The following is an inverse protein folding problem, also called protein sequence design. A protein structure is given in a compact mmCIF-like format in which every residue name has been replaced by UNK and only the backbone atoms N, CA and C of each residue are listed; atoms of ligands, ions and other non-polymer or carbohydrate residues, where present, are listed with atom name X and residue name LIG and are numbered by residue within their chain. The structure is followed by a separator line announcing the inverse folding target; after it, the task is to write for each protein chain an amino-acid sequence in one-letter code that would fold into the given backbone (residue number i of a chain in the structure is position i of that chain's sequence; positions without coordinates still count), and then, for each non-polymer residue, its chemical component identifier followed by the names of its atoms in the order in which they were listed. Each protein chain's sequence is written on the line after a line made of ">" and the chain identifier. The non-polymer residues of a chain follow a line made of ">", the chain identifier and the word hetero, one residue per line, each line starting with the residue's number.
data_IF_282334390573
#
_entry.id   IF_282334390573
#
_cell.length_a   1.000
_cell.length_b   1.000
_cell.length_c   1.000
_cell.angle_alpha   90.00
_cell.angle_beta   90.00
_cell.angle_gamma   90.00
#
_symmetry.space_group_name_H-M   'P 1'
#
loop_
_entity.id
_entity.type
_entity.pdbx_description
1 polymer ?
#
# COMPACT_ATOMS: atom_id res chain seq x y z
N UNK A 1 12.80 -4.72 -8.38
CA UNK A 1 12.27 -5.66 -7.89
C UNK A 1 12.41 -6.09 -6.23
N UNK A 2 13.14 -5.88 -5.51
CA UNK A 2 13.32 -5.59 -4.44
C UNK A 2 12.15 -5.03 -3.74
N UNK A 3 11.72 -4.02 -4.15
CA UNK A 3 10.60 -2.85 -3.25
C UNK A 3 9.46 -3.38 -3.92
N UNK A 4 8.97 -4.61 -5.31
CA UNK A 4 8.03 -5.28 -5.69
C UNK A 4 7.46 -6.08 -4.56
N UNK A 5 8.76 -6.79 -4.04
CA UNK A 5 8.68 -8.09 -3.05
C UNK A 5 7.92 -6.93 -1.64
N UNK A 6 8.99 -6.31 -1.51
CA UNK A 6 8.75 -5.45 0.13
C UNK A 6 7.00 -4.81 -0.07
N UNK A 7 6.40 -3.96 -1.12
CA UNK A 7 4.83 -3.46 -1.10
C UNK A 7 3.95 -4.34 -1.01
N UNK A 8 4.47 -5.82 -1.91
CA UNK A 8 3.59 -7.04 -1.59
C UNK A 8 3.34 -7.27 -0.15
N UNK A 9 4.25 -7.78 0.45
CA UNK A 9 4.79 -8.02 2.03
C UNK A 9 4.02 -7.04 2.54
N UNK A 10 4.49 -5.87 2.77
CA UNK A 10 3.79 -4.47 3.24
C UNK A 10 2.49 -4.27 3.26
N UNK A 11 1.80 -4.47 2.11
CA UNK A 11 0.27 -4.39 1.88
C UNK A 11 -0.78 -5.85 2.31
N UNK A 12 0.15 -7.00 2.33
CA UNK A 12 -0.44 -8.07 3.24
C UNK A 12 -0.43 -7.68 4.98
N UNK A 13 0.72 -7.35 5.07
CA UNK A 13 0.76 -6.76 6.84
C UNK A 13 -0.54 -5.73 7.08
N UNK A 14 -0.54 -4.41 6.04
CA UNK A 14 -1.09 -3.98 6.33
C UNK A 14 -3.23 -4.16 6.51
N UNK A 15 -2.91 -5.42 6.02
CA UNK A 15 -4.47 -5.71 6.08
C UNK A 15 -4.90 -7.00 7.62
N UNK A 16 -3.88 -7.10 8.06
CA UNK A 16 -3.82 -7.88 9.26
C UNK A 16 -2.77 -9.32 9.31
N UNK A 17 -2.18 -9.72 7.72
CA UNK A 17 -1.11 -10.79 7.62
C UNK A 17 0.26 -10.54 8.29
N UNK A 18 0.92 -11.70 8.76
CA UNK A 18 1.94 -11.86 9.10
C UNK A 18 2.67 -11.93 8.02
N UNK A 19 4.01 -11.06 8.31
CA UNK A 19 5.14 -11.34 7.10
C UNK A 19 5.70 -12.58 7.00
N UNK A 20 6.09 -13.19 7.98
CA UNK A 20 6.43 -14.53 8.27
C UNK A 20 6.20 -15.80 7.13
N UNK A 21 4.35 -15.69 7.98
CA UNK A 21 3.52 -16.52 6.80
C UNK A 21 3.30 -16.09 4.98
N UNK A 22 3.69 -15.51 5.08
CA UNK A 22 3.68 -15.11 3.43
C UNK A 22 4.21 -15.55 2.02
N UNK A 23 3.95 -15.97 1.46
CA UNK A 23 4.36 -16.65 0.05
C UNK A 23 3.99 -16.06 -1.20
N UNK A 24 4.81 -16.08 -2.09
CA UNK A 24 4.71 -14.98 -3.06
C UNK A 24 4.65 -15.83 -4.70
N UNK A 25 3.77 -14.88 -5.48
CA UNK A 25 3.83 -15.37 -6.72
C UNK A 25 4.63 -14.07 -7.47
N UNK A 26 5.17 -14.52 -8.81
CA UNK A 26 5.96 -13.47 -8.99
C UNK A 26 5.42 -13.29 -10.60
N UNK A 27 5.21 -12.00 -10.96
CA UNK A 27 5.26 -11.95 -12.64
C UNK A 27 5.97 -11.62 -13.58
N UNK A 28 6.94 -11.70 -14.49
CA UNK A 28 7.31 -11.35 -15.10
C UNK A 28 7.21 -10.70 -16.44
N UNK A 29 7.48 -9.47 -17.02
CA UNK A 29 7.00 -9.26 -18.73
C UNK A 29 8.48 -8.16 -19.09
N UNK A 30 8.95 -9.12 -20.05
CA UNK A 30 10.14 -8.62 -20.87
C UNK A 30 9.85 -8.14 -22.04
N UNK A 31 11.15 -7.40 -22.79
CA UNK A 31 10.67 -7.40 -24.23
C UNK A 31 11.52 -9.11 -24.86
N UNK A 32 11.53 -8.54 -26.08
CA UNK A 32 12.25 -10.00 -27.03
C UNK A 32 13.95 -9.88 -26.03
N UNK A 33 14.40 -11.22 -25.56
CA UNK A 33 15.54 -11.78 -25.39
C UNK A 33 16.52 -11.86 -26.90
N UNK A 34 16.69 -10.91 -27.32
CA UNK A 34 17.95 -11.30 -28.57
C UNK A 34 19.69 -10.54 -28.38
N UNK A 35 19.24 -10.05 -27.36
CA UNK A 35 21.04 -9.65 -26.98
C UNK A 35 21.26 -9.77 -25.11
N UNK A 36 22.84 -9.69 -25.01
CA UNK A 36 23.10 -9.54 -23.94
C UNK A 36 22.98 -9.07 -22.44
N UNK A 37 22.20 -7.06 -23.36
CA UNK A 37 21.34 -6.43 -22.49
C UNK A 37 20.26 -6.72 -22.18
N UNK A 38 19.49 -7.51 -23.29
CA UNK A 38 18.09 -7.83 -23.12
C UNK A 38 17.84 -8.71 -21.79
N UNK A 39 18.60 -10.07 -22.16
CA UNK A 39 19.19 -11.06 -20.88
C UNK A 39 19.44 -10.95 -19.92
N UNK A 40 20.05 -9.68 -19.70
CA UNK A 40 20.35 -9.06 -18.06
C UNK A 40 19.22 -8.31 -17.53
N UNK A 41 18.24 -8.11 -18.23
CA UNK A 41 16.84 -7.18 -17.20
C UNK A 41 16.73 -8.30 -16.67
N UNK A 42 16.17 -9.48 -16.92
CA UNK A 42 15.28 -10.39 -16.41
C UNK A 42 16.37 -11.27 -15.43
N UNK A 43 17.53 -11.30 -15.27
CA UNK A 43 18.61 -11.70 -14.36
C UNK A 43 18.66 -10.83 -13.31
N UNK A 44 18.64 -9.63 -13.92
CA UNK A 44 18.75 -8.16 -12.47
C UNK A 44 17.14 -8.35 -11.86
N UNK A 45 16.51 -8.77 -12.57
CA UNK A 45 14.84 -8.47 -11.86
C UNK A 45 15.00 -10.02 -11.17
N UNK A 46 15.28 -10.80 -11.13
CA UNK A 46 15.49 -12.03 -10.11
C UNK A 46 16.43 -11.73 -9.77
N UNK A 47 17.59 -11.19 -9.59
CA UNK A 47 18.47 -11.09 -8.06
C UNK A 47 17.68 -10.20 -7.14
N UNK A 48 17.12 -9.24 -7.96
CA UNK A 48 16.59 -8.43 -6.46
C UNK A 48 15.38 -9.22 -5.85
N UNK A 49 14.59 -9.96 -6.57
CA UNK A 49 13.82 -10.87 -6.07
C UNK A 49 14.08 -11.75 -5.04
N UNK A 50 15.09 -12.55 -5.31
CA UNK A 50 15.96 -13.70 -4.44
C UNK A 50 16.49 -12.96 -3.31
N UNK A 51 17.16 -11.68 -3.43
CA UNK A 51 17.59 -10.53 -2.29
C UNK A 51 16.70 -10.52 -0.91
N UNK A 52 15.05 -9.74 -1.61
CA UNK A 52 14.76 -9.78 -1.28
C UNK A 52 13.62 -10.88 -0.57
N UNK A 53 13.54 -12.16 -1.07
CA UNK A 53 13.41 -13.31 -0.39
C UNK A 53 13.83 -13.81 0.57
N UNK A 54 15.21 -13.39 0.31
CA UNK A 54 16.46 -13.77 1.34
C UNK A 54 16.00 -13.00 2.95
N UNK A 55 16.33 -11.83 2.58
CA UNK A 55 16.04 -10.52 3.58
C UNK A 55 14.64 -11.14 4.19
N UNK A 56 14.18 -11.39 3.68
CA UNK A 56 12.26 -11.77 4.31
C UNK A 56 12.11 -12.72 5.00
N UNK A 57 12.90 -14.12 4.80
CA UNK A 57 12.81 -15.71 5.03
C UNK A 57 11.89 -16.57 4.23
N UNK A 58 11.11 -15.50 3.19
CA UNK A 58 10.05 -16.09 2.55
C UNK A 58 10.53 -16.81 0.89
N UNK A 59 9.12 -17.76 0.67
CA UNK A 59 9.27 -18.53 -0.59
C UNK A 59 8.52 -18.07 -1.86
N UNK A 60 9.02 -17.88 -2.88
CA UNK A 60 7.96 -17.74 -4.52
C UNK A 60 7.59 -19.08 -4.23
N UNK A 61 5.94 -19.48 -4.44
CA UNK A 61 5.58 -20.65 -4.75
C UNK A 61 5.27 -20.98 -5.90
N UNK A 62 4.90 -20.24 -7.11
CA UNK A 62 4.64 -20.38 -8.27
C UNK A 62 5.02 -18.92 -8.77
N UNK A 63 4.43 -18.57 -10.15
CA UNK A 63 5.00 -17.33 -10.85
C UNK A 63 4.78 -17.71 -12.44
N UNK A 64 4.68 -16.69 -13.33
CA UNK A 64 4.90 -16.85 -14.95
C UNK A 64 6.04 -15.63 -15.36
N UNK A 65 6.36 -15.96 -16.45
CA UNK A 65 7.43 -15.17 -17.11
C UNK A 65 6.75 -14.51 -18.79
N UNK A 66 6.94 -13.53 -19.11
CA UNK A 66 7.27 -13.52 -20.60
C UNK A 66 7.81 -12.65 -20.91
N UNK A 67 8.73 -13.34 -22.01
CA UNK A 67 9.98 -12.68 -22.52
C UNK A 67 9.63 -12.54 -24.06
N UNK A 68 8.61 -11.93 -24.38
CA UNK A 68 8.42 -11.62 -25.97
C UNK A 68 7.65 -10.22 -26.09
N UNK A 69 7.34 -9.50 -25.00
CA UNK A 69 6.93 -8.68 -24.80
C UNK A 69 6.97 -7.03 -26.17
N UNK A 70 7.36 -7.65 -27.25
CA UNK A 70 7.80 -6.24 -28.59
C UNK A 70 6.88 -6.65 -29.50
N UNK A 71 5.84 -5.81 -30.11
CA UNK A 71 5.26 -5.48 -31.21
C UNK A 71 5.24 -4.33 -31.71
N UNK A 72 5.89 -4.66 -33.21
CA UNK A 72 6.10 -3.72 -34.08
C UNK A 72 7.57 -2.89 -33.07
N UNK A 73 7.36 -1.84 -33.29
CA UNK A 73 8.20 -0.78 -32.78
C UNK A 73 8.20 -0.27 -30.69
N UNK A 74 6.74 -1.17 -30.34
CA UNK A 74 6.59 -1.27 -29.17
C UNK A 74 6.90 -1.97 -28.33
N UNK A 75 7.84 -1.86 -27.42
CA UNK A 75 8.17 -2.32 -26.20
C UNK A 75 8.06 -2.87 -24.64
N UNK A 76 7.19 -3.58 -24.56
CA UNK A 76 7.22 -3.65 -22.76
C UNK A 76 8.32 -3.35 -21.50
N UNK A 77 8.30 -2.28 -21.40
CA UNK A 77 9.47 -1.74 -19.97
C UNK A 77 9.95 -2.88 -19.23
N UNK A 78 10.32 -3.20 -18.43
CA UNK A 78 10.74 -4.36 -17.38
C UNK A 78 10.13 -4.31 -16.71
N UNK A 79 9.75 -5.17 -16.10
CA UNK A 79 8.42 -5.41 -15.32
C UNK A 79 8.38 -6.45 -14.55
N UNK A 80 8.10 -6.73 -13.17
CA UNK A 80 8.18 -7.46 -12.11
C UNK A 80 6.66 -7.33 -10.95
N UNK A 81 6.08 -8.03 -11.20
CA UNK A 81 4.92 -7.84 -9.77
C UNK A 81 5.13 -9.15 -9.01
N UNK A 82 5.06 -8.50 -8.14
CA UNK A 82 4.84 -9.56 -6.90
C UNK A 82 3.32 -9.46 -6.30
N UNK A 83 3.23 -10.61 -5.73
CA UNK A 83 1.85 -10.96 -5.11
C UNK A 83 2.14 -11.23 -4.21
N UNK A 84 2.04 -11.36 -2.26
CA UNK A 84 1.78 -12.09 -1.28
C UNK A 84 0.52 -12.33 -1.02
N UNK A 85 0.79 -13.52 -0.62
CA UNK A 85 -0.53 -14.45 0.05
C UNK A 85 -0.45 -15.19 1.21
N UNK A 86 -1.17 -14.68 2.11
CA UNK A 86 -1.05 -15.23 3.14
C UNK A 86 -2.30 -15.76 3.95
N UNK A 87 -2.30 -16.03 5.77
CA UNK A 87 -3.79 -16.22 6.16
C UNK A 87 -3.71 -15.55 7.16
N UNK A 88 -4.57 -14.81 7.73
CA UNK A 88 -4.85 -13.82 8.90
C UNK A 88 -6.38 -14.67 9.65
N UNK A 89 -6.04 -14.28 11.34
CA UNK A 89 -7.39 -14.38 12.18
C UNK A 89 -8.26 -13.52 11.22
N UNK A 90 -10.23 -13.54 11.43
CA UNK A 90 -10.50 -12.66 11.10
C UNK A 90 -11.16 -11.50 11.86
N UNK A 91 -10.18 -11.53 13.01
CA UNK A 91 -10.46 -10.32 14.10
C UNK A 91 -9.38 -9.77 13.74
N UNK A 92 -8.42 -9.95 13.55
CA UNK A 92 -7.39 -8.84 12.90
C UNK A 92 -7.05 -8.73 11.63
N UNK A 93 -8.41 -8.39 11.00
CA UNK A 93 -8.39 -7.82 9.56
C UNK A 93 -8.74 -6.60 9.83
N UNK A 94 -7.78 -5.72 9.30
CA UNK A 94 -7.96 -3.89 9.33
C UNK A 94 -8.11 -3.32 7.87
N UNK A 95 -9.05 -2.21 7.10
CA UNK A 95 -9.22 -2.23 6.14
C UNK A 95 -8.54 -1.06 5.80
N UNK A 96 -8.32 -0.31 4.89
CA UNK A 96 -7.52 0.99 4.71
C UNK A 96 -8.10 2.51 4.95
N UNK A 97 -9.36 2.22 4.84
CA UNK A 97 -10.39 3.39 5.05
C UNK A 97 -10.37 3.91 6.31
N UNK A 98 -10.05 5.37 6.86
CA UNK A 98 -10.18 6.33 7.89
C UNK A 98 -11.74 5.31 8.43
N UNK A 99 -11.57 5.02 10.10
CA UNK A 99 -13.10 4.70 10.76
C UNK A 99 -13.18 5.88 11.85
N UNK A 100 -12.72 6.68 12.32
CA UNK A 100 -13.32 7.97 13.14
C UNK A 100 -12.55 9.36 13.52
N UNK A 101 -13.30 10.39 13.70
CA UNK A 101 -12.64 11.23 13.77
C UNK A 101 -11.93 11.71 15.43
N UNK A 102 -11.02 12.31 15.28
CA UNK A 102 -9.94 12.95 16.27
C UNK A 102 -8.99 11.73 16.83
N UNK A 103 -8.97 10.61 15.80
CA UNK A 103 -7.26 9.70 15.88
C UNK A 103 -6.48 10.04 14.95
N UNK A 104 -5.36 9.43 15.29
CA UNK A 104 -4.23 10.03 15.10
C UNK A 104 -3.54 9.50 13.88
N UNK A 105 -3.16 10.04 12.49
CA UNK A 105 -2.34 9.47 11.45
C UNK A 105 -0.67 9.44 12.38
N UNK A 106 -0.15 7.94 12.18
CA UNK A 106 1.20 7.69 12.45
C UNK A 106 1.86 7.38 11.27
N UNK A 107 2.97 7.41 11.04
CA UNK A 107 3.83 7.18 9.54
C UNK A 107 5.02 6.27 10.28
N UNK A 108 5.14 5.37 9.72
CA UNK A 108 6.26 4.16 10.17
C UNK A 108 7.14 4.44 9.12
N UNK A 109 8.04 4.89 9.15
CA UNK A 109 9.16 4.98 8.03
C UNK A 109 9.83 4.18 7.86
N UNK A 110 10.35 3.67 6.37
CA UNK A 110 11.72 2.71 5.80
C UNK A 110 12.34 3.13 4.80
N UNK A 111 13.16 3.67 5.99
CA UNK A 111 14.44 4.41 5.22
C UNK A 111 14.92 3.81 3.75
N UNK A 112 15.85 4.37 3.13
CA UNK A 112 16.63 3.84 1.73
C UNK A 112 18.15 3.65 2.70
N UNK A 113 18.54 2.61 1.99
CA UNK A 113 19.91 2.49 2.50
C UNK A 113 20.81 3.45 1.34
N UNK A 114 22.44 3.30 1.65
CA UNK A 114 22.81 4.42 1.16
C UNK A 114 22.73 3.84 -0.53
N UNK A 115 22.40 2.89 -1.18
CA UNK A 115 22.45 2.12 -2.33
C UNK A 115 21.23 2.18 -3.22
N UNK A 116 20.23 2.65 -2.18
CA UNK A 116 18.87 3.16 -2.55
C UNK A 116 18.19 1.66 -2.45
N UNK A 117 18.65 0.87 -1.83
CA UNK A 117 17.93 -0.13 -1.57
C UNK A 117 17.05 -0.24 -0.32
N UNK A 118 16.43 -0.95 -0.26
CA UNK A 118 15.37 -0.78 1.21
C UNK A 118 16.11 -1.04 2.45
N UNK A 119 15.78 -0.46 3.78
CA UNK A 119 16.29 -0.89 5.11
C UNK A 119 15.44 -2.02 5.40
N UNK A 120 15.65 -3.32 5.37
CA UNK A 120 15.43 -4.23 5.35
C UNK A 120 14.86 -4.30 7.28
N UNK A 121 15.89 -4.35 8.15
CA UNK A 121 15.63 -4.44 9.40
C UNK A 121 14.54 -3.91 9.67
N UNK A 122 14.88 -2.43 8.90
CA UNK A 122 13.16 -1.16 9.56
C UNK A 122 12.01 -2.00 9.40
N UNK A 123 12.29 -2.37 7.90
CA UNK A 123 11.11 -2.97 7.44
C UNK A 123 10.49 -3.72 8.44
N UNK A 124 11.26 -4.98 8.68
CA UNK A 124 10.74 -6.25 8.92
C UNK A 124 10.26 -5.95 10.90
N UNK A 125 11.02 -4.84 11.47
CA UNK A 125 10.39 -4.00 12.88
C UNK A 125 9.37 -3.57 12.91
N UNK A 126 8.95 -2.37 11.46
CA UNK A 126 8.01 -1.93 11.29
C UNK A 126 6.79 -2.58 10.77
N UNK A 127 6.97 -3.83 10.36
CA UNK A 127 6.22 -5.02 9.88
C UNK A 127 5.73 -5.56 11.31
N UNK A 128 6.33 -6.33 12.61
CA UNK A 128 6.24 -7.29 13.69
C UNK A 128 5.29 -5.99 14.72
N UNK A 129 5.41 -4.98 14.70
CA UNK A 129 5.35 -3.72 15.33
C UNK A 129 4.30 -3.13 14.75
N UNK A 130 4.04 -3.23 14.26
CA UNK A 130 2.30 -2.63 13.37
C UNK A 130 1.19 -4.10 13.64
N UNK A 131 1.72 -5.53 13.49
CA UNK A 131 0.62 -6.70 13.50
C UNK A 131 0.82 -6.78 15.23
N UNK A 132 1.69 -6.25 15.64
CA UNK A 132 1.42 -6.39 17.87
C UNK A 132 0.27 -5.73 17.98
N UNK A 133 0.50 -3.96 17.35
CA UNK A 133 -0.84 -3.09 17.56
C UNK A 133 -2.00 -3.64 16.85
N UNK A 134 -2.37 -4.33 16.16
CA UNK A 134 -3.50 -4.72 15.13
C UNK A 134 -3.91 -5.95 16.04
N UNK A 135 -3.16 -6.97 16.63
CA UNK A 135 -3.57 -7.45 17.94
C UNK A 135 -4.29 -7.51 18.39
N UNK A 136 -3.49 -6.13 18.94
CA UNK A 136 -4.14 -5.64 20.14
C UNK A 136 -5.61 -5.06 20.16
N UNK A 137 -5.55 -5.13 19.02
CA UNK A 137 -7.22 -4.02 18.61
C UNK A 137 -7.21 -2.37 18.27
N UNK A 138 -5.61 -1.68 18.75
CA UNK A 138 -5.30 -0.65 18.92
C UNK A 138 -5.06 0.16 17.24
N UNK A 139 -4.72 -0.37 16.37
CA UNK A 139 -5.19 0.13 14.96
C UNK A 139 -6.71 -0.31 14.44
N UNK A 140 -6.98 0.92 13.74
CA UNK A 140 -8.12 1.15 13.12
C UNK A 140 -8.01 0.31 11.75
N UNK A 141 -7.07 1.30 10.95
CA UNK A 141 -6.82 1.07 9.54
C UNK A 141 -5.17 1.59 9.26
N UNK A 142 -5.15 0.67 8.63
CA UNK A 142 -3.40 0.82 7.88
C UNK A 142 -3.29 1.06 6.36
N UNK A 143 -2.41 1.69 5.70
CA UNK A 143 -2.02 1.86 4.38
C UNK A 143 -0.72 1.76 4.02
N UNK A 144 -0.21 1.46 2.95
CA UNK A 144 1.05 1.44 2.58
C UNK A 144 1.44 2.74 1.88
N UNK A 145 2.22 3.31 2.15
CA UNK A 145 2.80 4.55 1.05
C UNK A 145 3.50 4.04 -0.32
N UNK A 146 3.37 4.23 -1.38
CA UNK A 146 4.16 4.02 -2.87
C UNK A 146 4.09 5.60 -3.39
N UNK A 147 4.51 5.34 -4.32
CA UNK A 147 4.76 6.05 -5.42
C UNK A 147 4.82 8.20 -5.29
N UNK A 148 3.80 8.28 -4.88
CA UNK A 148 2.40 9.47 -4.75
C UNK A 148 3.07 9.93 -3.29
N UNK A 149 3.83 9.03 -2.34
CA UNK A 149 4.39 9.74 -0.97
C UNK A 149 3.13 9.57 -0.09
N UNK A 150 3.35 10.31 1.04
CA UNK A 150 2.19 10.28 2.48
C UNK A 150 0.97 11.27 1.74
N UNK A 151 1.01 12.13 1.26
CA UNK A 151 -0.54 12.28 0.76
C UNK A 151 -1.68 11.72 0.31
N UNK A 152 -1.02 10.91 -1.16
CA UNK A 152 -1.37 9.83 -2.05
C UNK A 152 -1.90 9.01 -1.04
N UNK A 153 -1.29 8.66 0.03
CA UNK A 153 -2.01 7.52 1.10
C UNK A 153 -2.96 7.97 2.34
N UNK A 154 -2.52 9.24 2.55
CA UNK A 154 -3.92 9.64 3.54
C UNK A 154 -4.88 9.61 2.59
N UNK A 155 -5.00 10.19 1.48
CA UNK A 155 -6.31 10.93 0.50
C UNK A 155 -6.89 9.61 -0.08
N UNK A 156 -6.30 8.57 -0.20
CA UNK A 156 -6.93 7.18 -0.18
C UNK A 156 -7.74 6.68 0.89
N UNK A 157 -6.97 6.40 1.87
CA UNK A 157 -7.45 6.58 3.41
C UNK A 157 -8.86 7.37 3.95
N UNK A 158 -8.64 8.69 3.36
CA UNK A 158 -9.77 9.11 4.09
C UNK A 158 -11.09 9.16 2.74
N UNK A 159 -11.20 8.81 1.44
CA UNK A 159 -12.21 9.14 0.57
C UNK A 159 -12.98 7.83 0.74
N UNK A 160 -12.67 6.70 1.10
CA UNK A 160 -13.51 5.52 1.73
C UNK A 160 -14.77 5.80 2.35
N UNK A 161 -14.71 6.60 3.67
CA UNK A 161 -15.27 6.81 4.48
C UNK A 161 -15.54 8.80 4.69
N UNK A 162 -14.87 9.32 3.57
CA UNK A 162 -15.28 10.59 3.37
C UNK A 162 -14.67 11.42 4.76
N UNK A 163 -14.15 10.94 5.58
CA UNK A 163 -13.41 11.73 6.87
C UNK A 163 -11.82 12.57 6.73
N UNK A 164 -12.44 13.49 6.96
CA UNK A 164 -10.86 14.67 6.46
C UNK A 164 -9.85 14.14 7.38
N UNK A 165 -8.75 15.34 7.16
CA UNK A 165 -7.68 14.97 7.35
C UNK A 165 -6.71 16.46 7.77
N UNK A 166 -6.26 16.69 8.96
CA UNK A 166 -5.80 17.84 9.12
C UNK A 166 -4.44 17.31 9.68
N UNK A 167 -2.89 17.98 8.58
CA UNK A 167 -1.97 17.30 8.60
C UNK A 167 -1.38 18.50 9.60
N UNK A 168 -0.24 17.55 10.19
CA UNK A 168 0.35 18.86 11.01
C UNK A 168 1.72 19.47 10.62
N UNK A 169 2.01 20.60 11.63
CA UNK A 169 2.57 21.63 11.03
C UNK A 169 4.38 20.82 10.98
N UNK A 170 4.27 20.22 11.05
CA UNK A 170 5.91 18.85 10.95
C UNK A 170 5.96 17.93 9.85
N UNK A 171 4.68 18.20 8.87
CA UNK A 171 4.98 17.49 7.96
C UNK A 171 6.03 17.85 6.85
N UNK A 172 7.04 17.22 7.18
CA UNK A 172 8.58 18.19 6.76
C UNK A 172 8.09 17.94 5.22
N UNK A 173 9.24 19.23 4.55
CA UNK A 173 9.40 19.22 3.02
C UNK A 173 9.97 18.08 2.76
N UNK A 174 8.91 17.03 1.54
CA UNK A 174 9.13 15.43 1.22
C UNK A 174 8.29 14.69 1.09
N UNK A 175 6.82 15.56 1.73
CA UNK A 175 6.45 14.14 2.30
C UNK A 175 5.67 13.61 0.50
N UNK A 176 5.77 14.08 -0.57
CA UNK A 176 5.06 13.76 -1.74
C UNK A 176 6.14 12.90 -2.49
N UNK A 177 7.43 12.95 -1.92
CA UNK A 177 8.41 11.99 -1.98
C UNK A 177 7.91 10.49 -1.72
N UNK A 178 8.47 9.34 -2.57
CA UNK A 178 8.05 8.01 -2.58
C UNK A 178 9.08 7.58 -1.28
N UNK A 179 8.09 6.64 -0.48
CA UNK A 179 7.94 6.33 0.94
C UNK A 179 7.97 4.90 0.75
N UNK A 180 8.35 3.97 -0.56
CA UNK A 180 8.07 2.39 -0.42
C UNK A 180 8.09 1.88 0.57
N UNK A 181 6.71 1.47 0.98
CA UNK A 181 6.74 0.00 2.03
C UNK A 181 6.78 0.74 3.42
N UNK A 182 6.65 2.02 3.53
CA UNK A 182 6.31 3.10 4.87
C UNK A 182 5.03 2.69 4.61
N UNK A 183 4.29 2.61 6.22
CA UNK A 183 2.99 2.36 7.01
C UNK A 183 2.11 4.01 7.18
N UNK A 184 1.40 3.82 7.08
CA UNK A 184 0.48 5.19 7.78
C UNK A 184 -0.59 4.08 8.14
N UNK A 185 -0.63 4.64 9.58
CA UNK A 185 -1.89 4.05 10.73
C UNK A 185 -2.42 4.79 11.29
N UNK A 186 -3.70 4.27 11.12
CA UNK A 186 -4.75 5.61 12.11
C UNK A 186 -5.49 4.21 13.44
N UNK A 187 -4.97 5.20 14.63
CA UNK A 187 -4.63 4.75 15.91
C UNK A 187 -5.52 5.71 16.81
N UNK A 188 -5.86 5.18 17.89
CA UNK A 188 -6.67 5.79 19.42
C UNK A 188 -5.20 6.55 19.67
N UNK A 189 -5.38 7.97 20.52
CA UNK A 189 -4.41 8.81 21.41
C UNK A 189 -3.87 7.91 22.39
N UNK A 190 -4.24 6.78 22.55
CA UNK A 190 -3.54 5.98 23.88
C UNK A 190 -2.23 5.41 23.15
N UNK A 191 -2.61 4.60 22.50
CA UNK A 191 -1.56 4.18 21.42
C UNK A 191 -0.35 4.92 21.08
N UNK A 192 -0.65 6.21 21.20
CA UNK A 192 0.35 7.00 20.24
C UNK A 192 1.55 7.49 21.48
N UNK A 193 1.73 7.56 22.25
CA UNK A 193 3.07 7.41 23.27
C UNK A 193 4.14 6.32 23.16
N UNK A 194 3.42 5.17 23.17
CA UNK A 194 4.14 3.64 22.89
C UNK A 194 4.75 4.00 21.76
N UNK A 195 4.07 4.26 20.85
CA UNK A 195 4.70 4.21 19.36
C UNK A 195 5.34 5.31 18.56
N UNK A 196 5.56 6.65 19.47
CA UNK A 196 6.59 7.55 19.31
C UNK A 196 8.14 7.12 19.94
N UNK A 197 7.85 5.70 20.91
CA UNK A 197 9.26 5.65 21.89
C UNK A 197 9.97 4.58 20.53
N UNK A 198 9.44 4.48 19.02
CA UNK A 198 10.16 3.68 18.13
C UNK A 198 10.80 4.64 17.56
N UNK A 199 12.20 4.16 16.85
CA UNK A 199 13.11 4.74 15.80
C UNK A 199 12.04 5.55 14.96
N UNK A 200 12.01 6.05 13.72
CA UNK A 200 11.46 6.47 12.54
C UNK A 200 9.93 6.11 12.75
N UNK A 201 9.25 6.66 13.73
CA UNK A 201 7.94 6.73 13.84
C UNK A 201 6.97 7.95 14.33
N UNK A 202 6.28 8.85 13.41
CA UNK A 202 5.64 10.22 13.82
C UNK A 202 4.34 10.09 13.61
N UNK A 203 4.02 11.25 14.28
CA UNK A 203 2.79 11.50 14.10
C UNK A 203 2.50 12.46 13.10
N UNK A 204 1.58 12.37 12.16
CA UNK A 204 1.42 13.07 10.35
C UNK A 204 0.54 14.23 10.74
N UNK A 205 -0.98 14.09 11.62
CA UNK A 205 -1.77 14.68 11.37
C UNK A 205 -3.07 13.87 12.27
N UNK A 206 -4.34 14.28 11.88
CA UNK A 206 -5.53 13.92 12.74
C UNK A 206 -6.72 13.99 12.47
N UNK A 207 -7.41 12.78 12.46
CA UNK A 207 -8.72 12.66 11.43
C UNK A 207 -9.89 13.78 11.92
N UNK A 208 -10.76 14.87 11.02
CA UNK A 208 -11.42 15.75 11.24
C UNK A 208 -12.67 15.21 10.67
N UNK A 209 -13.83 16.05 11.48
CA UNK A 209 -15.23 15.87 10.33
C UNK A 209 -15.60 16.19 9.38
N UNK A 210 -14.71 17.44 9.19
CA UNK A 210 -15.00 17.88 7.84
C UNK A 210 -14.00 17.48 6.82
N UNK A 211 -14.70 17.39 5.40
CA UNK A 211 -14.34 16.39 4.40
C UNK A 211 -13.40 17.09 3.64
N UNK A 212 -12.05 17.27 3.90
CA UNK A 212 -11.01 18.10 3.26
C UNK A 212 -9.97 17.83 3.82
N UNK A 213 -8.61 17.77 3.39
CA UNK A 213 -7.31 17.26 3.38
C UNK A 213 -6.58 19.06 3.45
N UNK A 214 -6.11 19.11 4.76
CA UNK A 214 -6.26 20.53 5.49
C UNK A 214 -4.14 20.49 5.81
N UNK A 215 -3.54 21.40 5.02
CA UNK A 215 -1.84 21.42 5.37
C UNK A 215 -1.47 22.85 5.54
N UNK A 216 -0.93 23.33 6.66
CA UNK A 216 -0.59 24.73 6.77
C UNK A 216 -1.59 25.93 6.42
N UNK A 217 -2.81 25.33 6.58
CA UNK A 217 -3.64 26.30 6.81
C UNK A 217 -4.22 26.69 5.41
N UNK A 218 -4.30 25.67 4.50
CA UNK A 218 -4.96 25.47 2.96
C UNK A 218 -5.77 24.35 3.10
N UNK A 219 -6.67 24.26 2.48
CA UNK A 219 -7.41 23.71 2.36
C UNK A 219 -7.92 23.06 1.22
N UNK A 220 -8.47 21.67 0.68
CA UNK A 220 -9.00 20.96 -0.51
C UNK A 220 -10.13 19.57 0.05
N UNK A 221 -11.10 20.07 -0.64
CA UNK A 221 -12.27 19.02 -0.82
C UNK A 221 -12.18 17.68 -1.01
N UNK A 222 -12.47 16.61 -0.38
CA UNK A 222 -12.42 15.39 -0.25
C UNK A 222 -13.02 14.94 -1.92
N UNK A 223 -14.59 16.06 -2.32
CA UNK A 223 -15.15 16.18 -3.46
C UNK A 223 -14.11 16.25 -4.44
N UNK A 224 -13.66 17.67 -4.43
CA UNK A 224 -12.42 18.00 -5.30
C UNK A 224 -11.60 17.03 -5.95
N UNK A 225 -10.93 16.17 -5.01
CA UNK A 225 -10.19 15.06 -4.74
C UNK A 225 -10.06 14.24 -5.76
N UNK A 226 -12.15 13.47 -4.77
CA UNK A 226 -12.37 12.58 -5.82
C UNK A 226 -12.40 12.84 -7.37
N UNK A 227 -12.97 13.80 -7.51
CA UNK A 227 -13.12 14.06 -9.30
C UNK A 227 -12.22 14.28 -9.71
N UNK A 228 -11.01 15.24 -9.36
CA UNK A 228 -9.50 14.96 -9.98
C UNK A 228 -8.95 13.49 -10.20
N UNK A 229 -9.34 12.57 -9.58
CA UNK A 229 -9.10 10.98 -9.16
C UNK A 229 -9.95 10.05 -10.57
N UNK A 230 -11.38 10.77 -10.14
CA UNK A 230 -11.87 9.64 -11.69
C UNK A 230 -12.05 10.41 -12.74
N UNK A 231 -12.03 11.56 -13.17
CA UNK A 231 -11.76 12.01 -14.16
C UNK A 231 -10.90 11.93 -15.38
N UNK A 232 -9.71 11.21 -15.24
CA UNK A 232 -8.86 10.98 -16.20
C UNK A 232 -9.32 9.18 -17.16
N UNK A 233 -10.20 8.71 -16.05
CA UNK A 233 -10.70 7.30 -16.98
C UNK A 233 -12.61 6.94 -17.25
N UNK A 234 -12.66 8.73 -16.54
CA UNK A 234 -14.28 8.55 -17.15
C UNK A 234 -15.19 8.82 -18.46
N UNK A 235 -14.49 8.73 -19.33
CA UNK A 235 -14.81 9.04 -20.44
C UNK A 235 -14.95 7.55 -21.60
N UNK A 236 -13.68 7.02 -21.01
CA UNK A 236 -13.80 5.24 -21.23
C UNK A 236 -14.19 4.32 -20.87
N UNK A 237 -14.01 4.81 -19.34
CA UNK A 237 -14.35 3.56 -18.20
C UNK A 237 -15.34 4.25 -16.89
N UNK A 238 -16.43 4.90 -17.22
CA UNK A 238 -17.72 5.59 -16.40
C UNK A 238 -17.45 4.63 -15.10
N UNK A 239 -17.89 5.45 -14.12
CA UNK A 239 -18.08 5.31 -12.48
C UNK A 239 -19.06 4.47 -12.36
N UNK A 240 -20.03 5.07 -12.87
CA UNK A 240 -21.90 4.67 -13.48
C UNK A 240 -21.84 4.40 -14.99
N UNK A 241 -22.74 3.50 -14.87
CA UNK A 241 -22.84 2.90 -16.09
C UNK A 241 -24.18 3.56 -17.18
N UNK A 242 -24.14 3.89 -18.45
CA UNK A 242 -24.98 5.22 -18.55
C UNK A 242 -26.36 4.85 -19.00
N UNK A 243 -27.07 3.61 -18.88
CA UNK A 243 -28.14 3.07 -18.73
C UNK A 243 -28.57 2.97 -16.92
N UNK A 244 -27.80 3.10 -16.16
CA UNK A 244 -27.90 2.72 -14.67
C UNK A 244 -27.74 0.98 -14.30
N UNK A 245 -27.53 1.03 -12.73
CA UNK A 245 -27.57 -0.10 -12.41
C UNK A 245 -28.55 -0.88 -13.06
N UNK A 246 -28.86 -2.08 -13.29
CA UNK A 246 -30.67 -2.72 -13.50
C UNK A 246 -30.64 -2.87 -11.61
N UNK A 247 -31.79 -3.09 -11.59
CA UNK A 247 -31.97 -3.51 -10.11
C UNK A 247 -31.84 -4.02 -9.69
N UNK A 248 -30.65 -3.97 -8.68
CA UNK A 248 -29.43 -4.83 -7.71
C UNK A 248 -30.56 -6.13 -7.37
N UNK A 249 -30.37 -7.24 -8.00
CA UNK A 249 -30.83 -8.56 -7.39
C UNK A 249 -29.93 -9.00 -5.99
N UNK A 250 -30.74 -8.72 -4.96
CA UNK A 250 -30.18 -9.35 -3.64
C UNK A 250 -30.07 -10.67 -3.69
N UNK A 251 -28.77 -11.05 -3.55
CA UNK A 251 -28.84 -12.68 -3.33
C UNK A 251 -28.66 -13.07 -2.11
N UNK A 252 -30.14 -13.06 -1.33
CA UNK A 252 -30.17 -13.60 -0.42
C UNK A 252 -29.57 -15.16 -0.46
N UNK A 253 -28.92 -14.85 0.75
CA UNK A 253 -27.92 -16.47 1.42
C UNK A 253 -29.05 -17.03 2.03
N UNK A 254 -29.55 -18.17 1.83
CA UNK A 254 -30.29 -18.85 2.48
C UNK A 254 -29.52 -19.91 3.43
N UNK A 255 -29.19 -19.29 4.39
CA UNK A 255 -28.48 -19.97 5.62
C UNK A 255 -28.71 -21.22 6.30
N UNK A 256 -29.65 -22.22 5.21
CA UNK A 256 -30.46 -23.54 5.49
C UNK A 256 -30.22 -24.37 4.34
N UNK A 257 -29.15 -24.01 3.08
CA UNK A 257 -28.36 -25.21 2.40
C UNK A 257 -27.64 -25.98 3.30
N UNK A 258 -27.61 -26.88 4.01
CA UNK A 258 -27.53 -28.20 4.61
C UNK A 258 -26.39 -28.42 3.18
#
# INVERSE_FOLDING_TARGET
>A
AQYAVLLSVAKLVALGGRREDAYLTLQEYFERLNSKESWGKPVAALLGAYKAQKELEIGAIGGKDSMSGTFMDLTVPPTLVSFAVGTAHVDNIVSQDLKGVDHRLVFFDVPRTYDDTPDWDRFKENCDTLQEQIEKGRVYSAYVVDQGGIPEAVTKMALGNNIGVKFDKYAERGIFQPALGSFIVEVDITAVNYLLELPDVKVIGVTQATPVIEWEGQSVSLKEIQAAYEAPLNDIFPMHAPNGFGEAVAYIHDQHAK
#
